data_IF_397579043546
#
_entry.id   IF_397579043546
#
_cell.length_a   1.000
_cell.length_b   1.000
_cell.length_c   1.000
_cell.angle_alpha   90.00
_cell.angle_beta   90.00
_cell.angle_gamma   90.00
#
_symmetry.space_group_name_H-M   'P 1'
#
loop_
_entity.id
_entity.type
_entity.pdbx_description
1 polymer ?
#
# COMPACT_ATOMS: atom_id res chain seq x y z
N UNK A 1 15.23 -11.35 34.08
CA UNK A 1 14.57 -11.02 32.80
C UNK A 1 13.78 -9.33 32.45
N UNK A 2 14.25 -9.17 31.32
CA UNK A 2 13.95 -7.54 31.10
C UNK A 2 13.69 -7.24 29.93
N UNK A 3 12.46 -6.31 29.19
CA UNK A 3 12.59 -6.05 27.80
C UNK A 3 12.97 -4.18 27.73
N UNK A 4 13.51 -4.81 26.65
CA UNK A 4 14.15 -3.14 26.48
C UNK A 4 13.49 -2.50 24.68
N UNK A 5 13.32 -1.83 24.79
CA UNK A 5 12.73 -1.12 23.34
C UNK A 5 13.37 0.32 23.02
N UNK A 6 14.10 -0.29 21.98
CA UNK A 6 15.18 0.96 21.57
C UNK A 6 15.03 0.97 20.27
N UNK A 7 15.47 1.97 19.54
CA UNK A 7 15.50 2.08 17.63
C UNK A 7 16.76 1.06 17.10
N UNK A 8 16.32 0.65 15.91
CA UNK A 8 16.88 -0.44 15.09
C UNK A 8 18.48 0.59 14.53
N UNK A 9 19.24 0.05 15.02
CA UNK A 9 20.50 -0.34 14.63
C UNK A 9 21.34 -0.88 13.13
N UNK A 10 21.46 -0.84 11.78
CA UNK A 10 21.14 -1.47 11.06
C UNK A 10 22.80 -2.29 11.07
N UNK A 11 23.80 -2.05 11.78
CA UNK A 11 25.23 -2.47 12.09
C UNK A 11 25.10 -3.82 12.83
N UNK A 12 24.49 -3.75 13.58
CA UNK A 12 23.97 -4.69 15.14
C UNK A 12 22.79 -5.68 15.15
N UNK A 13 22.06 -5.38 14.14
CA UNK A 13 20.32 -5.56 14.46
C UNK A 13 20.09 -6.80 13.15
N UNK A 14 20.64 -6.19 11.78
CA UNK A 14 20.24 -7.05 10.44
C UNK A 14 19.61 -8.05 10.76
N UNK A 15 21.30 -9.19 11.37
CA UNK A 15 20.54 -10.83 11.19
C UNK A 15 19.62 -10.98 12.04
N UNK A 16 19.51 -10.52 13.33
CA UNK A 16 18.41 -10.78 14.61
C UNK A 16 17.15 -10.91 14.21
N UNK A 17 17.03 -9.07 13.13
CA UNK A 17 15.91 -8.40 12.70
C UNK A 17 15.40 -10.20 11.69
N UNK A 18 16.19 -10.14 10.74
CA UNK A 18 15.96 -10.97 9.82
C UNK A 18 15.34 -12.60 10.13
N UNK A 19 15.60 -13.00 11.49
CA UNK A 19 15.37 -14.33 12.14
C UNK A 19 14.09 -13.85 12.70
N UNK A 20 14.03 -12.79 13.16
CA UNK A 20 12.52 -12.53 13.64
C UNK A 20 11.35 -12.50 12.45
N UNK A 21 11.89 -11.93 11.74
CA UNK A 21 10.91 -11.96 10.41
C UNK A 21 10.80 -13.28 9.67
N UNK A 22 11.42 -13.82 9.66
CA UNK A 22 11.51 -15.53 9.57
C UNK A 22 10.84 -16.00 10.44
N UNK A 23 10.84 -16.09 11.38
CA UNK A 23 10.54 -16.52 12.92
C UNK A 23 8.82 -16.48 13.21
N UNK A 24 8.38 -15.36 12.56
CA UNK A 24 7.03 -14.35 12.61
C UNK A 24 6.14 -15.05 11.64
N UNK A 25 6.45 -15.51 10.29
CA UNK A 25 5.78 -15.81 9.03
C UNK A 25 5.75 -17.06 9.13
N UNK A 26 4.74 -17.57 9.81
CA UNK A 26 4.46 -19.05 10.22
C UNK A 26 2.42 -18.99 9.50
N UNK A 27 2.25 -19.01 8.62
CA UNK A 27 1.22 -19.59 8.72
C UNK A 27 0.80 -20.88 9.61
N UNK A 28 -0.43 -21.62 9.70
CA UNK A 28 -0.89 -23.25 10.65
C UNK A 28 -0.20 -23.92 9.43
N UNK A 29 0.80 -24.84 10.09
CA UNK A 29 1.45 -25.79 9.50
C UNK A 29 0.94 -26.47 8.39
N UNK A 30 -0.45 -26.75 8.55
CA UNK A 30 -1.45 -27.23 7.08
C UNK A 30 -1.80 -26.47 5.93
N UNK A 31 -1.75 -24.54 6.38
CA UNK A 31 -2.73 -23.68 5.20
C UNK A 31 -1.06 -23.29 4.62
N UNK A 32 -1.74 -22.99 3.22
CA UNK A 32 -0.68 -21.74 2.16
C UNK A 32 -0.31 -20.78 2.99
N UNK A 33 0.90 -20.07 3.07
CA UNK A 33 1.45 -18.72 4.21
C UNK A 33 2.22 -17.92 2.84
N UNK A 34 2.50 -16.94 3.16
CA UNK A 34 2.74 -15.70 2.55
C UNK A 34 4.06 -15.01 3.30
N UNK A 35 5.29 -15.03 2.96
CA UNK A 35 6.67 -14.87 2.98
C UNK A 35 6.77 -13.73 2.63
N UNK A 36 7.58 -12.62 2.94
CA UNK A 36 8.00 -11.46 2.65
C UNK A 36 9.74 -11.75 2.84
N UNK A 37 10.63 -11.16 1.74
CA UNK A 37 11.87 -11.68 1.63
C UNK A 37 11.91 -9.71 1.56
N UNK A 38 12.52 -8.60 2.38
CA UNK A 38 12.96 -7.66 2.23
C UNK A 38 14.40 -7.45 1.56
N UNK A 39 14.93 -8.14 1.18
CA UNK A 39 16.32 -8.01 0.12
C UNK A 39 17.35 -7.37 1.23
N UNK A 40 17.69 -7.95 2.32
CA UNK A 40 18.61 -7.45 3.30
C UNK A 40 18.84 -6.07 3.57
N UNK A 41 17.14 -5.53 4.05
CA UNK A 41 16.79 -4.35 4.07
C UNK A 41 15.31 -3.87 5.09
N UNK A 42 15.47 -3.97 5.74
CA UNK A 42 14.29 -4.28 6.82
C UNK A 42 13.70 -2.32 6.72
N UNK A 43 13.97 -1.73 6.23
CA UNK A 43 13.52 0.15 6.14
C UNK A 43 12.75 -0.18 5.12
N UNK A 44 13.04 -1.14 4.00
CA UNK A 44 12.94 -0.82 2.86
C UNK A 44 11.43 -0.49 2.43
N UNK A 45 10.57 -1.11 2.71
CA UNK A 45 8.93 -0.39 3.48
C UNK A 45 8.26 1.14 4.32
N UNK A 46 9.51 1.28 4.14
CA UNK A 46 8.91 2.76 4.97
C UNK A 46 10.05 4.24 4.98
N UNK A 47 11.34 3.57 4.44
CA UNK A 47 12.10 4.84 4.24
C UNK A 47 11.69 6.18 2.65
N UNK A 48 11.05 5.22 2.15
CA UNK A 48 10.52 6.53 1.00
C UNK A 48 9.46 7.24 2.12
N UNK A 49 8.97 7.07 3.17
CA UNK A 49 7.97 8.02 3.55
C UNK A 49 8.58 9.74 3.98
N UNK A 50 8.21 10.73 4.68
CA UNK A 50 8.97 11.86 4.50
C UNK A 50 9.95 11.38 6.69
N UNK A 51 9.48 10.86 7.22
CA UNK A 51 9.76 10.62 8.60
C UNK A 51 9.01 9.08 8.36
N UNK A 52 10.34 8.38 9.15
CA UNK A 52 9.73 6.86 9.76
C UNK A 52 10.56 6.09 10.47
N UNK A 53 10.47 5.46 11.60
CA UNK A 53 10.93 5.01 12.14
C UNK A 53 10.89 3.28 12.39
N UNK A 54 11.95 2.58 12.97
CA UNK A 54 12.04 0.85 13.30
C UNK A 54 12.61 0.89 14.69
N UNK A 55 11.33 0.30 15.72
CA UNK A 55 12.29 -0.28 16.82
C UNK A 55 12.00 -1.79 17.15
N UNK A 56 12.72 -2.01 17.89
CA UNK A 56 12.97 -3.35 18.04
C UNK A 56 13.01 -3.27 19.47
N UNK A 57 12.63 -4.64 19.99
CA UNK A 57 12.23 -5.19 21.38
C UNK A 57 13.31 -6.31 22.22
N UNK A 58 14.68 -5.85 22.71
CA UNK A 58 15.44 -6.92 23.16
C UNK A 58 15.10 -7.05 24.21
N UNK A 59 15.04 -8.76 24.46
CA UNK A 59 15.08 -9.78 25.58
C UNK A 59 16.29 -9.66 26.47
N UNK A 60 16.89 -8.80 27.14
CA UNK A 60 17.88 -9.04 28.56
C UNK A 60 17.52 -9.85 29.51
N UNK A 61 18.66 -10.98 29.49
CA UNK A 61 18.50 -12.50 30.86
C UNK A 61 20.13 -12.46 31.40
N UNK A 62 20.08 -11.97 32.64
CA UNK A 62 21.19 -11.92 33.20
C UNK A 62 21.34 -13.89 33.16
N UNK A 63 23.07 -14.20 32.92
CA UNK A 63 23.44 -15.40 32.92
C UNK A 63 24.54 -15.34 33.53
N UNK A 64 25.15 -16.36 34.80
CA UNK A 64 25.64 -16.07 35.54
C UNK A 64 26.98 -17.31 35.08
N UNK A 65 27.88 -17.25 34.33
CA UNK A 65 29.04 -18.43 33.43
C UNK A 65 30.54 -18.07 34.45
N UNK A 66 31.16 -18.88 34.76
CA UNK A 66 32.34 -18.53 35.62
C UNK A 66 31.93 -17.34 36.57
N UNK A 67 31.47 -17.58 37.56
CA UNK A 67 31.18 -16.46 38.44
C UNK A 67 31.11 -14.95 38.11
N UNK A 68 30.75 -14.83 36.61
CA UNK A 68 30.44 -13.72 35.99
C UNK A 68 29.23 -13.03 35.87
N UNK A 69 28.80 -12.25 36.23
CA UNK A 69 27.73 -11.98 35.29
C UNK A 69 27.32 -11.58 34.13
N UNK A 70 26.73 -11.93 33.19
CA UNK A 70 26.90 -11.34 31.39
C UNK A 70 25.51 -11.12 31.33
N UNK A 71 25.34 -10.34 30.43
CA UNK A 71 23.66 -9.90 29.89
C UNK A 71 24.01 -10.74 28.50
N UNK A 72 22.67 -11.64 28.57
CA UNK A 72 22.42 -12.16 27.08
C UNK A 72 21.67 -11.40 26.60
N UNK A 73 21.62 -10.62 25.55
CA UNK A 73 20.73 -9.92 25.06
C UNK A 73 20.36 -10.24 23.11
N UNK A 74 19.08 -10.90 22.84
CA UNK A 74 18.43 -10.97 21.55
C UNK A 74 17.11 -10.65 21.48
N UNK A 75 17.19 -9.46 20.29
CA UNK A 75 15.89 -9.17 19.18
C UNK A 75 14.65 -10.22 19.09
N UNK A 76 13.58 -9.96 19.84
CA UNK A 76 12.28 -10.83 20.23
C UNK A 76 11.37 -10.30 19.40
N UNK A 77 11.36 -8.99 19.04
CA UNK A 77 10.20 -8.20 18.12
C UNK A 77 10.68 -7.11 17.85
N UNK A 78 10.01 -6.67 16.70
CA UNK A 78 10.29 -5.48 15.92
C UNK A 78 8.92 -4.53 15.44
N UNK A 79 8.42 -3.09 15.14
CA UNK A 79 7.51 -2.42 14.78
C UNK A 79 8.25 -1.44 13.70
N UNK A 80 7.46 -1.20 12.91
CA UNK A 80 7.86 -0.13 11.81
C UNK A 80 6.68 1.06 11.83
N UNK A 81 7.15 2.52 12.21
CA UNK A 81 6.57 3.65 11.66
C UNK A 81 6.35 4.60 10.68
N UNK A 82 5.71 4.98 9.69
CA UNK A 82 6.05 6.28 9.07
C UNK A 82 5.05 7.05 9.51
N UNK A 83 5.53 8.34 9.21
CA UNK A 83 4.43 9.28 9.40
C UNK A 83 4.29 10.21 7.77
N UNK A 84 2.87 10.96 7.32
CA UNK A 84 2.63 11.66 6.71
C UNK A 84 1.78 12.55 6.67
N UNK A 85 1.54 13.55 5.36
CA UNK A 85 0.18 14.71 5.69
C UNK A 85 -0.20 14.26 4.68
N UNK A 86 -2.10 13.65 5.02
CA UNK A 86 -2.93 13.94 3.84
C UNK A 86 -3.98 14.65 3.87
N UNK A 87 -4.66 14.48 2.99
CA UNK A 87 -6.53 14.70 2.78
C UNK A 87 -6.96 13.78 4.12
N UNK A 88 -7.71 14.62 4.79
CA UNK A 88 -8.91 13.39 5.56
C UNK A 88 -10.30 14.14 5.81
N UNK A 89 -10.72 15.37 4.98
CA UNK A 89 -11.74 15.68 4.95
C UNK A 89 -11.67 17.12 3.72
N UNK A 90 -12.73 17.50 3.16
CA UNK A 90 -13.00 18.67 2.85
C UNK A 90 -13.94 20.17 3.51
N UNK A 91 -13.48 21.26 2.56
CA UNK A 91 -14.41 22.42 3.63
C UNK A 91 -14.53 22.96 2.63
N UNK A 92 -15.57 23.86 2.01
CA UNK A 92 -15.83 25.24 0.75
C UNK A 92 -15.29 26.90 1.41
N UNK A 93 -14.98 27.53 0.91
CA UNK A 93 -14.43 28.45 1.25
C UNK A 93 -15.65 29.31 1.79
N UNK A 94 -15.44 29.88 3.12
CA UNK A 94 -16.80 30.83 3.58
C UNK A 94 -15.89 32.19 3.07
N UNK A 95 -17.06 32.21 1.66
CA UNK A 95 -17.69 33.64 1.54
C UNK A 95 -16.61 34.35 0.10
N UNK A 96 -17.57 34.42 -0.91
CA UNK A 96 -17.84 36.14 -1.41
C UNK A 96 -19.11 36.35 -1.98
N UNK A 97 -19.74 37.38 -1.14
CA UNK A 97 -20.98 37.83 -1.35
C UNK A 97 -21.35 38.50 -2.99
N UNK A 98 -20.54 38.58 -4.04
CA UNK A 98 -21.02 39.29 -4.84
C UNK A 98 -20.02 38.23 -5.80
N UNK A 99 -20.83 38.15 -7.32
CA UNK A 99 -20.98 37.80 -8.15
C UNK A 99 -21.28 35.78 -8.62
N UNK A 100 -22.56 35.42 -8.96
CA UNK A 100 -22.95 33.90 -8.84
C UNK A 100 -22.80 33.30 -9.75
N UNK A 101 -20.76 33.00 -10.43
CA UNK A 101 -20.60 32.88 -11.90
C UNK A 101 -19.49 31.82 -11.65
N UNK A 102 -18.77 31.67 -10.27
CA UNK A 102 -17.79 30.53 -9.72
C UNK A 102 -18.10 29.78 -8.87
N UNK A 103 -18.23 28.87 -9.61
CA UNK A 103 -18.53 27.04 -8.88
C UNK A 103 -17.43 26.41 -8.01
N UNK A 104 -17.77 27.16 -6.68
CA UNK A 104 -16.71 27.01 -5.32
C UNK A 104 -16.62 25.54 -5.57
N UNK A 105 -15.15 25.07 -5.62
CA UNK A 105 -14.53 24.07 -5.63
C UNK A 105 -13.58 23.76 -4.13
N UNK A 106 -14.35 22.33 -3.44
CA UNK A 106 -13.91 21.83 -2.59
C UNK A 106 -12.63 22.35 -2.18
N UNK A 107 -12.27 22.63 -0.80
CA UNK A 107 -10.90 22.27 -0.59
C UNK A 107 -10.41 21.18 0.09
N UNK A 108 -9.12 20.57 0.57
CA UNK A 108 -8.59 19.67 1.60
C UNK A 108 -8.60 20.30 2.58
N UNK A 109 -8.88 19.68 3.81
CA UNK A 109 -7.96 19.59 4.95
C UNK A 109 -6.95 18.58 5.03
N UNK A 110 -6.06 18.92 5.41
CA UNK A 110 -5.00 18.22 5.95
C UNK A 110 -4.87 17.71 7.26
N UNK A 111 -4.51 16.51 7.39
CA UNK A 111 -3.80 16.40 8.88
C UNK A 111 -2.59 15.71 8.68
N UNK A 112 -1.75 15.33 10.07
CA UNK A 112 -0.34 14.62 9.96
C UNK A 112 -0.86 13.20 10.82
N UNK A 113 -0.82 11.93 10.00
CA UNK A 113 -1.43 10.69 10.07
C UNK A 113 0.33 10.03 10.17
N UNK A 114 -0.23 8.91 11.32
CA UNK A 114 1.31 7.88 11.40
C UNK A 114 0.41 7.02 10.89
N UNK A 115 1.15 6.09 10.08
CA UNK A 115 1.28 4.59 10.16
C UNK A 115 1.70 3.22 10.29
N UNK A 116 1.24 2.50 11.06
CA UNK A 116 1.92 1.35 11.90
C UNK A 116 1.82 0.39 11.13
N UNK A 117 3.43 -0.18 10.48
CA UNK A 117 3.74 -1.42 9.75
C UNK A 117 4.37 -2.46 10.60
N UNK A 118 4.32 -3.46 9.97
CA UNK A 118 5.66 -5.04 10.22
C UNK A 118 5.55 -4.91 11.89
N UNK A 119 4.44 -5.15 12.49
CA UNK A 119 4.69 -5.42 14.23
C UNK A 119 4.33 -7.10 13.82
N UNK A 120 6.26 -7.62 14.57
CA UNK A 120 6.43 -8.89 14.38
C UNK A 120 6.64 -9.11 15.78
N UNK A 121 6.33 -10.06 16.76
CA UNK A 121 6.91 -10.88 17.85
C UNK A 121 7.06 -12.39 17.58
N UNK A 122 8.79 -12.97 18.01
CA UNK A 122 8.83 -14.27 17.92
C UNK A 122 7.71 -15.15 18.71
N UNK A 123 7.22 -16.01 18.07
CA UNK A 123 6.39 -17.29 18.70
C UNK A 123 6.78 -17.01 19.89
N UNK A 124 8.10 -17.54 20.41
CA UNK A 124 8.22 -18.34 21.81
C UNK A 124 8.26 -17.09 22.97
N UNK A 125 7.74 -16.13 22.28
CA UNK A 125 7.65 -14.46 23.56
C UNK A 125 6.21 -13.72 23.07
N UNK A 126 5.43 -14.27 22.60
CA UNK A 126 4.05 -13.80 22.65
C UNK A 126 3.40 -14.24 23.85
N UNK A 127 2.16 -13.31 24.21
CA UNK A 127 1.64 -12.76 25.70
C UNK A 127 2.63 -12.41 26.09
N UNK A 128 3.49 -11.48 26.40
CA UNK A 128 4.16 -11.24 27.23
C UNK A 128 4.55 -9.50 27.24
N UNK A 129 3.72 -9.22 26.67
CA UNK A 129 2.85 -7.73 26.66
C UNK A 129 4.32 -6.86 25.51
N UNK A 130 5.28 -7.10 25.17
CA UNK A 130 5.98 -7.00 24.25
C UNK A 130 5.91 -6.18 22.97
N UNK A 131 4.28 -6.69 22.12
CA UNK A 131 3.69 -5.86 21.05
C UNK A 131 3.09 -4.69 21.89
N UNK A 132 2.19 -4.79 22.83
CA UNK A 132 1.87 -2.84 23.34
C UNK A 132 3.03 -2.60 23.31
N UNK A 133 3.83 -3.02 24.29
CA UNK A 133 5.34 -1.90 24.57
C UNK A 133 5.74 -1.47 23.64
N UNK A 134 5.67 -2.23 22.11
CA UNK A 134 6.49 -1.52 20.80
C UNK A 134 5.82 -0.30 20.25
N UNK A 135 3.61 -0.66 20.47
CA UNK A 135 3.29 0.19 19.65
C UNK A 135 3.31 1.45 20.72
N UNK A 136 3.45 1.33 22.32
CA UNK A 136 3.25 2.52 22.87
C UNK A 136 4.32 3.15 22.53
N UNK A 137 5.63 2.75 22.73
CA UNK A 137 6.99 3.53 22.46
C UNK A 137 6.62 4.10 20.99
N UNK A 138 6.44 3.71 19.52
CA UNK A 138 5.95 3.66 18.51
C UNK A 138 4.87 5.35 18.50
N UNK A 139 4.07 5.44 19.52
CA UNK A 139 2.83 5.83 19.64
C UNK A 139 3.69 7.01 20.32
N UNK A 140 4.25 7.32 21.22
CA UNK A 140 5.60 8.16 21.72
C UNK A 140 5.79 9.33 21.04
N UNK A 141 6.50 8.71 19.50
CA UNK A 141 7.59 9.23 18.98
C UNK A 141 6.11 9.84 17.69
N UNK A 142 5.28 9.37 17.67
CA UNK A 142 3.93 9.79 16.83
C UNK A 142 3.52 11.18 17.19
N UNK A 143 3.48 11.13 18.35
CA UNK A 143 2.73 12.26 19.74
C UNK A 143 4.18 13.28 19.66
N UNK A 144 5.76 12.95 19.83
CA UNK A 144 6.64 13.93 19.36
C UNK A 144 6.32 14.87 18.55
N UNK A 145 6.07 13.79 17.48
CA UNK A 145 6.25 14.52 16.19
C UNK A 145 5.08 15.30 15.09
N UNK A 146 4.13 15.71 16.55
CA UNK A 146 2.70 16.15 16.35
C UNK A 146 1.63 15.34 15.30
N UNK A 147 1.84 14.34 15.67
CA UNK A 147 0.76 13.30 14.51
C UNK A 147 -0.37 13.24 15.00
N UNK A 148 -1.74 13.28 14.42
CA UNK A 148 -2.86 13.13 14.95
C UNK A 148 -3.83 12.26 15.23
N UNK A 149 -3.11 11.38 14.04
CA UNK A 149 -4.38 10.10 13.81
C UNK A 149 -3.11 8.39 13.25
N UNK A 150 -3.03 8.09 14.32
CA UNK A 150 -2.19 6.59 13.82
C UNK A 150 -2.93 5.26 13.21
N UNK A 151 -2.95 4.94 11.98
CA UNK A 151 -3.45 3.66 11.29
C UNK A 151 -2.42 2.59 11.16
N UNK A 152 -3.04 1.36 10.77
CA UNK A 152 -2.90 0.26 10.66
C UNK A 152 -3.52 -0.26 9.47
N UNK A 153 -2.94 -1.61 8.84
CA UNK A 153 -4.10 -2.25 7.86
C UNK A 153 -3.73 -3.34 8.45
N UNK A 154 -4.48 -4.36 8.33
CA UNK A 154 -4.52 -5.74 9.06
C UNK A 154 -5.52 -6.91 8.31
N UNK A 155 -5.53 -8.12 8.22
CA UNK A 155 -6.85 -8.94 7.84
C UNK A 155 -7.77 -8.67 9.13
N UNK A 156 -8.90 -8.88 8.56
CA UNK A 156 -10.14 -9.28 9.47
C UNK A 156 -9.96 -10.61 9.97
N UNK A 157 -9.51 -11.48 9.51
CA UNK A 157 -9.28 -12.85 10.24
C UNK A 157 -8.09 -13.31 11.28
N UNK A 158 -6.69 -11.94 11.03
CA UNK A 158 -5.93 -11.75 11.96
C UNK A 158 -6.44 -11.27 13.57
N UNK A 159 -6.89 -12.38 14.11
CA UNK A 159 -7.72 -12.28 15.74
C UNK A 159 -6.81 -11.77 16.28
N UNK A 160 -5.00 -12.13 16.40
CA UNK A 160 -4.30 -11.60 17.04
C UNK A 160 -3.56 -9.96 16.93
N UNK A 161 -3.81 -9.90 16.30
CA UNK A 161 -3.44 -8.22 15.28
C UNK A 161 -4.94 -7.62 15.96
N UNK A 162 -6.14 -7.76 15.57
CA UNK A 162 -7.22 -7.07 15.79
C UNK A 162 -7.74 -6.92 17.36
N UNK A 163 -7.21 -8.25 18.04
CA UNK A 163 -7.49 -8.02 19.81
C UNK A 163 -7.02 -7.00 20.18
N UNK A 164 -5.14 -7.38 19.70
CA UNK A 164 -4.28 -6.11 20.23
C UNK A 164 -4.25 -4.87 20.24
N UNK A 165 -4.74 -4.28 18.79
CA UNK A 165 -5.09 -3.19 18.42
C UNK A 165 -6.43 -2.68 18.87
N UNK A 166 -7.57 -3.18 18.70
CA UNK A 166 -8.89 -3.00 19.26
C UNK A 166 -9.10 -3.03 20.91
N UNK A 167 -8.45 -3.66 21.34
CA UNK A 167 -8.70 -3.83 22.85
C UNK A 167 -7.53 -3.70 23.80
N UNK A 168 -6.26 -3.32 23.14
CA UNK A 168 -4.91 -3.23 24.45
C UNK A 168 -4.71 -1.73 23.96
N UNK A 169 -4.90 -1.18 22.30
CA UNK A 169 -3.83 -0.23 22.42
C UNK A 169 -4.85 1.04 21.39
N UNK A 170 -6.67 0.61 22.09
CA UNK A 170 -7.28 1.69 21.68
C UNK A 170 -7.55 2.37 20.54
N UNK A 171 -7.37 1.74 19.34
CA UNK A 171 -7.30 1.14 17.88
C UNK A 171 -9.16 1.38 17.88
N UNK A 172 -9.84 1.64 16.83
CA UNK A 172 -10.94 0.91 16.45
C UNK A 172 -10.95 0.92 14.67
N UNK A 173 -12.06 -0.13 14.18
CA UNK A 173 -12.17 -0.27 13.00
C UNK A 173 -12.67 0.79 12.17
N UNK A 174 -11.90 1.28 10.85
CA UNK A 174 -12.08 2.63 10.16
C UNK A 174 -12.38 2.41 8.99
N UNK A 175 -11.24 1.70 7.90
CA UNK A 175 -11.87 1.46 6.55
C UNK A 175 -11.58 0.02 6.06
N UNK A 176 -12.73 -0.50 4.72
CA UNK A 176 -12.12 -1.42 4.26
C UNK A 176 -12.08 -1.89 3.02
N UNK A 177 -11.22 -1.01 2.49
CA UNK A 177 -10.42 -1.08 0.96
C UNK A 177 -10.25 -3.17 0.69
N UNK A 178 -10.37 -2.91 -0.59
CA UNK A 178 -9.96 -3.93 -1.07
C UNK A 178 -8.95 -4.15 -2.12
N UNK A 179 -7.83 -5.04 -1.64
CA UNK A 179 -6.70 -5.88 -2.34
C UNK A 179 -7.12 -6.67 -3.91
N UNK A 180 -6.58 -5.42 -4.89
CA UNK A 180 -7.37 -6.84 -5.52
C UNK A 180 -5.66 -6.84 -7.05
N UNK A 181 -5.62 -8.48 -6.58
CA UNK A 181 -3.90 -9.40 -7.15
C UNK A 181 -4.59 -9.85 -8.61
N UNK A 182 -3.75 -8.93 -9.96
CA UNK A 182 -3.68 -9.72 -10.70
C UNK A 182 -2.68 -10.47 -11.32
N UNK A 183 -2.29 -11.79 -11.49
CA UNK A 183 -1.04 -12.38 -11.83
C UNK A 183 -0.72 -11.77 -13.26
N UNK A 184 0.81 -11.61 -13.40
CA UNK A 184 1.67 -11.28 -14.54
C UNK A 184 1.65 -13.06 -15.45
N UNK A 185 1.09 -13.12 -16.71
CA UNK A 185 1.28 -14.10 -17.47
C UNK A 185 2.23 -14.01 -17.96
N UNK A 186 2.35 -15.89 -18.94
CA UNK A 186 3.64 -15.46 -20.03
C UNK A 186 3.21 -14.86 -21.03
N UNK A 187 2.08 -14.90 -21.33
CA UNK A 187 1.33 -14.06 -22.27
C UNK A 187 1.41 -12.75 -21.98
N UNK A 188 1.30 -11.26 -23.27
CA UNK A 188 1.13 -10.35 -23.45
C UNK A 188 -0.18 -10.09 -22.84
N UNK A 189 -0.80 -9.42 -22.06
CA UNK A 189 -2.14 -8.57 -21.85
C UNK A 189 -2.31 -7.63 -22.96
N UNK A 190 -3.49 -8.29 -22.90
CA UNK A 190 -4.38 -7.31 -24.77
C UNK A 190 -4.82 -5.75 -24.37
N UNK A 191 -4.44 -4.55 -24.63
CA UNK A 191 -4.54 -3.37 -24.57
C UNK A 191 -5.13 -3.27 -25.82
N UNK A 192 -6.29 -2.27 -25.60
CA UNK A 192 -7.74 -1.72 -26.24
C UNK A 192 -7.07 -1.23 -27.52
N UNK A 193 -6.81 -1.77 -28.74
CA UNK A 193 -6.82 -0.88 -30.08
C UNK A 193 -7.42 0.52 -30.00
N UNK A 194 -8.81 0.73 -29.27
CA UNK A 194 -9.00 1.90 -29.34
C UNK A 194 -9.36 3.23 -28.16
N UNK A 195 -7.99 2.96 -27.44
CA UNK A 195 -7.30 3.46 -26.58
C UNK A 195 -5.90 4.22 -26.66
N UNK A 196 -5.80 4.87 -26.68
CA UNK A 196 -3.93 6.07 -26.57
C UNK A 196 -4.10 5.82 -24.97
N UNK A 197 -2.58 5.24 -24.69
CA UNK A 197 -1.95 5.52 -23.35
C UNK A 197 -0.96 6.45 -23.44
N UNK A 198 -0.73 7.65 -22.64
CA UNK A 198 0.31 8.45 -23.05
C UNK A 198 1.06 8.43 -21.34
N UNK A 199 2.11 8.21 -21.42
CA UNK A 199 3.28 8.49 -20.15
C UNK A 199 3.27 10.45 -19.95
N UNK A 200 3.27 10.36 -18.57
CA UNK A 200 2.92 11.58 -17.98
C UNK A 200 4.64 11.69 -17.57
N UNK A 201 5.17 13.60 -17.73
CA UNK A 201 6.23 13.30 -16.77
C UNK A 201 5.83 13.79 -15.08
N UNK A 202 6.76 13.84 -14.20
CA UNK A 202 5.91 13.92 -13.10
C UNK A 202 5.42 15.08 -12.92
N UNK A 203 5.75 16.10 -13.10
CA UNK A 203 4.82 17.47 -12.99
C UNK A 203 3.73 17.37 -13.29
N UNK A 204 3.77 17.13 -14.46
CA UNK A 204 2.36 17.16 -15.41
C UNK A 204 1.33 15.92 -14.51
N UNK A 205 1.70 14.93 -13.72
CA UNK A 205 0.94 13.73 -13.31
C UNK A 205 0.55 14.51 -12.25
N UNK A 206 1.18 15.29 -11.48
CA UNK A 206 1.31 16.18 -10.36
C UNK A 206 -0.13 16.93 -10.63
N UNK A 207 0.08 17.68 -11.37
CA UNK A 207 -1.16 18.84 -11.85
C UNK A 207 -2.50 17.98 -11.53
N UNK A 208 -2.57 17.00 -12.39
CA UNK A 208 -3.56 15.82 -12.69
C UNK A 208 -4.14 15.56 -11.57
N UNK A 209 -3.23 14.98 -10.68
CA UNK A 209 -3.48 14.30 -9.28
C UNK A 209 -4.02 15.69 -8.37
N UNK A 210 -3.30 16.32 -8.34
CA UNK A 210 -3.46 17.60 -7.27
C UNK A 210 -5.14 17.92 -7.58
N UNK A 211 -5.45 18.39 -9.00
CA UNK A 211 -6.74 18.24 -9.70
C UNK A 211 -7.56 17.48 -9.43
N UNK A 212 -7.77 15.81 -9.53
CA UNK A 212 -8.44 14.76 -9.42
C UNK A 212 -8.73 14.18 -7.95
N UNK A 213 -7.50 14.43 -7.05
CA UNK A 213 -7.72 13.46 -6.02
C UNK A 213 -7.58 14.27 -5.16
N UNK A 214 -7.03 15.63 -5.10
CA UNK A 214 -7.13 16.21 -3.74
C UNK A 214 -7.82 16.28 -2.50
N UNK A 215 -9.30 16.35 -2.57
CA UNK A 215 -10.34 15.95 -1.68
C UNK A 215 -10.59 14.72 -1.62
N UNK A 216 -9.65 13.75 -2.05
CA UNK A 216 -9.68 12.37 -2.31
C UNK A 216 -9.45 11.94 -0.14
N UNK A 217 -9.91 10.83 0.36
CA UNK A 217 -9.47 10.82 1.62
C UNK A 217 -8.37 9.78 1.60
N UNK A 218 -7.08 10.05 2.59
CA UNK A 218 -5.99 9.57 1.96
C UNK A 218 -4.47 10.16 1.30
N UNK A 219 -4.96 10.91 0.31
CA UNK A 219 -4.69 12.01 -0.59
C UNK A 219 -3.34 12.60 0.08
N UNK A 220 -2.18 11.99 -0.17
CA UNK A 220 -1.16 12.72 0.09
C UNK A 220 -0.50 14.51 -0.81
N UNK A 221 -0.17 15.07 0.67
CA UNK A 221 -0.09 16.39 0.21
C UNK A 221 1.47 16.52 -0.11
N UNK A 222 2.22 15.56 -0.21
CA UNK A 222 3.87 15.59 -1.22
C UNK A 222 3.38 14.53 -2.25
N UNK A 223 2.65 14.38 -3.21
CA UNK A 223 2.58 13.30 -3.93
C UNK A 223 3.81 13.81 -5.25
N UNK A 224 4.01 15.18 -5.21
CA UNK A 224 5.36 15.12 -5.73
C UNK A 224 6.15 14.18 -5.51
N UNK A 225 6.56 14.32 -4.49
CA UNK A 225 7.60 13.55 -3.68
C UNK A 225 7.97 12.21 -4.00
N UNK A 226 6.51 11.48 -4.13
CA UNK A 226 5.94 9.80 -4.92
C UNK A 226 6.15 10.02 -6.29
N UNK A 227 5.99 11.07 -6.94
CA UNK A 227 6.07 11.15 -8.23
C UNK A 227 7.01 11.05 -9.13
N UNK A 228 8.14 11.89 -8.47
CA UNK A 228 9.49 12.11 -8.45
C UNK A 228 10.62 10.73 -8.31
N UNK A 229 9.78 9.86 -7.02
CA UNK A 229 10.59 8.78 -6.64
C UNK A 229 11.27 8.01 -7.72
N UNK A 230 12.03 6.58 -7.69
CA UNK A 230 13.04 6.18 -8.64
C UNK A 230 12.15 5.09 -8.59
N UNK A 231 11.44 4.57 -7.58
CA UNK A 231 10.47 3.43 -7.96
C UNK A 231 8.85 3.59 -8.44
N UNK A 232 8.26 5.29 -9.03
CA UNK A 232 7.77 5.15 -9.92
C UNK A 232 8.07 5.45 -11.02
N UNK A 233 7.69 3.94 -11.99
CA UNK A 233 7.93 3.56 -13.13
C UNK A 233 7.69 4.76 -14.46
N UNK A 234 5.94 4.93 -13.48
CA UNK A 234 5.59 6.08 -14.56
C UNK A 234 4.15 6.23 -13.86
N UNK A 235 3.38 7.72 -14.59
CA UNK A 235 2.21 7.98 -14.41
C UNK A 235 1.92 7.62 -16.27
N UNK A 236 0.33 7.15 -15.99
CA UNK A 236 -0.21 7.28 -17.41
C UNK A 236 -1.63 6.93 -17.60
N UNK A 237 -1.85 8.10 -18.97
CA UNK A 237 -3.15 8.70 -18.59
C UNK A 237 -3.81 7.56 -20.24
N UNK A 238 -4.93 7.17 -20.07
CA UNK A 238 -5.41 6.57 -21.69
C UNK A 238 -6.77 7.22 -21.33
N UNK A 239 -7.27 7.24 -23.27
CA UNK A 239 -7.55 8.54 -23.63
C UNK A 239 -8.51 7.49 -25.05
N UNK A 240 -9.52 7.88 -25.45
CA UNK A 240 -10.23 7.31 -26.26
C UNK A 240 -8.98 7.64 -27.75
N UNK A 241 -8.97 6.46 -28.76
CA UNK A 241 -8.41 6.34 -29.35
C UNK A 241 -9.51 7.30 -30.79
N UNK A 242 -9.32 8.39 -31.39
CA UNK A 242 -9.64 8.97 -32.72
C UNK A 242 -8.93 8.53 -34.33
N UNK A 243 -8.82 7.88 -34.86
CA UNK A 243 -8.42 7.38 -35.94
C UNK A 243 -8.54 8.51 -37.11
N UNK A 244 -9.34 9.83 -36.65
CA UNK A 244 -9.09 11.22 -37.25
C UNK A 244 -8.75 12.35 -36.43
N UNK A 245 -8.55 12.33 -35.66
CA UNK A 245 -7.95 13.70 -34.73
C UNK A 245 -6.96 12.70 -33.47
N UNK A 246 -5.50 12.56 -34.01
CA UNK A 246 -4.54 11.96 -33.32
C UNK A 246 -4.60 12.74 -31.95
N UNK A 247 -4.79 12.61 -30.75
CA UNK A 247 -4.86 13.38 -29.18
C UNK A 247 -3.27 13.82 -30.03
N UNK A 248 -3.05 15.38 -29.71
CA UNK A 248 -1.88 15.98 -29.52
C UNK A 248 -1.40 16.33 -28.21
N UNK A 249 -1.18 15.42 -27.11
CA UNK A 249 -0.74 16.04 -25.64
C UNK A 249 0.05 17.55 -25.76
N UNK A 250 -1.15 18.45 -25.15
CA UNK A 250 -1.02 20.12 -25.35
C UNK A 250 -0.57 20.46 -24.03
N UNK A 251 -0.23 19.08 -22.44
CA UNK A 251 0.02 19.35 -21.46
C UNK A 251 -1.15 19.45 -20.39
N UNK A 252 -1.25 18.66 -19.24
CA UNK A 252 -2.22 19.03 -18.32
C UNK A 252 -3.34 19.96 -18.29
N UNK A 253 -2.88 21.37 -18.21
CA UNK A 253 -4.18 22.34 -18.00
C UNK A 253 -4.98 22.29 -19.10
N UNK A 254 -4.45 22.30 -20.16
CA UNK A 254 -4.93 22.23 -21.78
C UNK A 254 -6.51 21.31 -21.76
N UNK A 255 -5.69 19.86 -21.02
CA UNK A 255 -6.89 18.91 -20.98
C UNK A 255 -7.48 18.36 -20.23
N UNK A 256 -6.89 19.34 -18.52
CA UNK A 256 -8.34 19.29 -17.71
C UNK A 256 -9.12 20.06 -17.94
N UNK A 257 -8.82 21.64 -19.22
CA UNK A 257 -9.47 22.73 -19.20
C UNK A 257 -10.77 21.72 -20.43
N UNK A 258 -10.42 21.16 -21.32
CA UNK A 258 -11.04 20.23 -22.41
C UNK A 258 -10.98 18.57 -22.15
N UNK A 259 -11.18 18.27 -21.12
CA UNK A 259 -10.68 16.55 -21.20
C UNK A 259 -12.17 15.94 -22.45
N UNK A 260 -11.35 14.77 -23.01
CA UNK A 260 -12.15 13.91 -23.97
C UNK A 260 -13.14 13.34 -22.84
N UNK A 261 -14.40 13.19 -23.60
CA UNK A 261 -15.74 12.01 -23.06
C UNK A 261 -15.45 11.56 -21.47
N UNK A 262 -14.42 10.39 -22.11
CA UNK A 262 -13.88 9.55 -21.24
C UNK A 262 -12.24 9.72 -20.97
N UNK A 263 -11.78 9.28 -19.71
CA UNK A 263 -10.28 9.58 -19.71
C UNK A 263 -10.25 8.35 -18.39
N UNK A 264 -8.91 8.10 -18.08
CA UNK A 264 -8.82 7.22 -17.04
C UNK A 264 -6.80 7.73 -16.36
N UNK A 265 -6.38 7.11 -15.32
CA UNK A 265 -5.02 7.53 -15.46
C UNK A 265 -4.46 6.84 -14.27
N UNK A 266 -3.42 6.07 -14.21
CA UNK A 266 -2.74 5.20 -12.78
C UNK A 266 -1.55 5.33 -12.64
N UNK A 267 -1.00 5.56 -11.64
CA UNK A 267 0.45 5.36 -11.97
C UNK A 267 1.18 4.03 -11.14
N UNK A 268 2.29 3.77 -11.24
CA UNK A 268 2.80 2.07 -11.06
C UNK A 268 3.82 1.92 -10.44
N UNK A 269 3.95 1.55 -8.91
CA UNK A 269 4.96 1.49 -8.09
C UNK A 269 5.92 0.13 -8.33
N UNK A 270 7.10 0.39 -8.19
CA UNK A 270 8.13 -0.71 -8.15
C UNK A 270 8.68 -1.13 -6.74
N UNK A 271 7.75 -2.62 -6.23
CA UNK A 271 8.49 -3.26 -5.28
C UNK A 271 9.20 -4.09 -5.36
N UNK A 272 9.38 -4.80 -6.27
CA UNK A 272 10.32 -6.46 -6.82
C UNK A 272 11.78 -5.54 -6.75
N UNK A 273 11.97 -4.39 -6.72
CA UNK A 273 13.36 -3.84 -6.33
C UNK A 273 13.36 -3.56 -4.69
N UNK A 274 12.53 -3.75 -3.80
CA UNK A 274 12.60 -3.41 -2.53
C UNK A 274 12.62 -4.74 -1.63
N UNK A 275 11.51 -5.13 -2.25
CA UNK A 275 10.91 -6.47 -1.35
C UNK A 275 10.21 -7.23 -2.37
N UNK A 276 10.32 -9.21 -1.81
CA UNK A 276 9.65 -10.03 -2.88
C UNK A 276 8.86 -10.40 -1.82
N UNK A 277 7.72 -11.32 -2.33
CA UNK A 277 6.54 -12.23 -2.23
C UNK A 277 6.96 -14.05 -2.12
N UNK A 278 6.44 -14.61 -1.26
CA UNK A 278 7.00 -16.58 -1.91
C UNK A 278 5.86 -16.99 -1.22
N UNK A 279 5.15 -17.50 -1.33
CA UNK A 279 4.18 -18.89 -1.07
C UNK A 279 4.50 -19.86 -0.89
N UNK A 280 4.32 -20.62 0.62
CA UNK A 280 4.78 -21.54 0.65
C UNK A 280 3.70 -22.27 1.49
N UNK A 281 4.20 -23.40 1.80
CA UNK A 281 2.78 -24.82 2.20
C UNK A 281 1.83 -24.94 0.91
N UNK A 282 2.29 -24.83 -0.02
CA UNK A 282 1.57 -25.48 -1.28
C UNK A 282 2.28 -26.90 -1.51
N UNK A 283 1.17 -27.86 -2.12
CA UNK A 283 1.13 -29.09 -2.02
C UNK A 283 1.99 -29.32 -3.35
N UNK A 284 2.85 -30.61 -3.25
CA UNK A 284 3.79 -31.22 -4.69
C UNK A 284 2.68 -31.16 -6.12
N UNK A 285 1.26 -31.91 -5.74
CA UNK A 285 0.68 -31.86 -6.68
C UNK A 285 0.13 -30.47 -6.99
N UNK A 286 0.16 -29.43 -6.18
CA UNK A 286 -0.22 -28.14 -6.84
C UNK A 286 0.54 -27.38 -7.61
N UNK A 287 2.13 -27.49 -6.76
CA UNK A 287 3.25 -26.75 -7.74
C UNK A 287 3.56 -27.30 -9.07
N UNK A 288 3.16 -28.86 -9.20
CA UNK A 288 3.44 -29.45 -10.86
C UNK A 288 2.64 -28.76 -11.57
N UNK A 289 1.08 -28.93 -10.72
CA UNK A 289 0.11 -28.18 -11.96
C UNK A 289 0.21 -26.99 -12.46
N UNK A 290 0.90 -25.83 -11.23
CA UNK A 290 0.42 -24.09 -11.94
C UNK A 290 2.11 -24.46 -12.57
N UNK A 291 3.01 -25.23 -12.58
CA UNK A 291 3.99 -25.11 -12.94
C UNK A 291 3.79 -25.81 -14.91
N UNK A 292 2.77 -26.77 -15.35
CA UNK A 292 2.52 -27.36 -16.21
C UNK A 292 1.43 -25.96 -17.15
N UNK A 293 0.31 -25.73 -16.31
CA UNK A 293 -0.41 -24.01 -17.07
C UNK A 293 0.52 -22.96 -17.19
N UNK A 294 1.34 -22.52 -17.05
CA UNK A 294 2.51 -21.64 -17.50
C UNK A 294 3.48 -22.10 -18.20
N UNK A 295 3.72 -23.26 -18.44
CA UNK A 295 4.53 -24.10 -19.82
C UNK A 295 3.82 -23.80 -20.74
N UNK A 296 2.03 -24.49 -20.45
CA UNK A 296 0.85 -24.56 -21.91
C UNK A 296 1.48 -22.84 -22.11
N UNK A 297 1.01 -21.64 -21.24
CA UNK A 297 0.80 -20.65 -21.28
C UNK A 297 1.92 -20.29 -22.20
N UNK A 298 2.97 -20.39 -21.95
CA UNK A 298 4.56 -20.05 -23.02
C UNK A 298 4.37 -20.47 -24.06
N UNK A 299 3.84 -21.66 -24.55
CA UNK A 299 4.35 -22.68 -25.90
C UNK A 299 2.87 -22.15 -26.43
N UNK A 300 1.95 -22.12 -26.06
CA UNK A 300 0.73 -21.55 -26.83
C UNK A 300 0.11 -20.01 -26.10
N UNK A 301 1.23 -19.16 -26.35
CA UNK A 301 0.59 -17.45 -25.96
C UNK A 301 -0.32 -17.45 -26.87
N UNK A 302 -1.05 -17.25 -27.73
CA UNK A 302 -1.79 -16.99 -28.45
C UNK A 302 -3.52 -17.87 -27.97
N UNK A 303 -3.59 -18.77 -27.13
CA UNK A 303 -4.67 -18.88 -26.01
C UNK A 303 -4.65 -18.68 -25.08
N UNK A 304 -3.28 -17.51 -24.72
CA UNK A 304 -4.20 -16.88 -23.70
C UNK A 304 -4.36 -17.25 -22.46
N UNK A 305 -3.91 -18.89 -22.35
CA UNK A 305 -4.37 -19.57 -20.85
C UNK A 305 -3.89 -18.43 -19.64
N UNK A 306 -4.98 -18.18 -18.84
CA UNK A 306 -4.95 -18.09 -17.33
C UNK A 306 -4.22 -18.88 -16.45
N UNK A 307 -2.57 -18.69 -16.77
CA UNK A 307 -2.06 -19.19 -15.85
C UNK A 307 -1.59 -19.34 -14.64
N UNK A 308 -1.25 -19.70 -13.71
CA UNK A 308 -1.08 -19.16 -12.63
C UNK A 308 0.66 -19.23 -12.52
N UNK A 309 1.15 -17.60 -11.95
CA UNK A 309 2.35 -17.12 -12.18
C UNK A 309 3.61 -18.23 -11.00
N UNK A 310 4.70 -17.43 -10.81
CA UNK A 310 5.52 -18.45 -10.04
C UNK A 310 5.57 -17.84 -8.96
N UNK A 311 4.43 -18.34 -7.98
CA UNK A 311 4.60 -17.75 -6.49
C UNK A 311 5.55 -18.64 -5.72
N UNK A 312 5.58 -19.53 -6.10
CA UNK A 312 6.74 -20.43 -5.11
C UNK A 312 8.19 -20.01 -5.16
N UNK A 313 8.60 -19.32 -5.55
CA UNK A 313 9.71 -18.73 -5.37
C UNK A 313 9.81 -17.74 -4.91
N UNK A 314 10.81 -16.33 -4.61
CA UNK A 314 10.48 -15.15 -4.52
C UNK A 314 10.18 -14.37 -5.22
N UNK A 315 9.03 -13.83 -5.52
CA UNK A 315 8.32 -13.06 -6.65
C UNK A 315 8.41 -11.60 -6.38
N UNK A 316 8.17 -10.58 -7.61
CA UNK A 316 8.46 -9.57 -7.37
C UNK A 316 6.17 -9.03 -7.50
N UNK A 317 6.33 -8.04 -7.24
CA UNK A 317 5.29 -7.49 -7.34
C UNK A 317 5.57 -5.89 -8.44
N UNK A 318 4.48 -5.46 -8.66
CA UNK A 318 4.28 -3.81 -9.28
C UNK A 318 2.77 -3.91 -8.57
N UNK A 319 2.75 -2.40 -7.78
CA UNK A 319 1.41 -1.88 -7.41
C UNK A 319 0.91 -0.59 -8.02
N UNK A 320 -0.39 -0.74 -8.23
CA UNK A 320 -0.86 0.40 -8.81
C UNK A 320 -1.34 1.54 -7.79
N UNK A 321 -1.35 2.42 -8.01
CA UNK A 321 -1.56 3.71 -7.46
C UNK A 321 -2.36 5.17 -7.82
N UNK A 322 -3.29 5.49 -7.41
CA UNK A 322 -3.85 6.53 -7.92
C UNK A 322 -4.79 6.37 -8.99
N UNK A 323 -5.51 5.12 -9.17
CA UNK A 323 -6.94 4.65 -9.93
C UNK A 323 -7.66 6.07 -9.97
N UNK A 324 -8.05 6.27 -11.14
CA UNK A 324 -8.84 7.25 -11.52
C UNK A 324 -9.57 7.53 -12.89
N UNK A 325 -10.62 7.82 -13.19
CA UNK A 325 -11.51 8.07 -14.47
C UNK A 325 -12.68 9.07 -14.42
N UNK A 326 -12.89 9.14 -15.39
CA UNK A 326 -14.01 10.04 -15.79
C UNK A 326 -14.75 9.36 -16.99
N UNK A 327 -15.85 9.93 -17.10
CA UNK A 327 -16.92 9.65 -18.21
C UNK A 327 -17.18 7.88 -18.39
N UNK A 328 -18.45 7.78 -19.20
CA UNK A 328 -18.72 6.54 -19.67
C UNK A 328 -17.85 5.29 -19.76
N UNK A 329 -16.90 5.92 -20.25
CA UNK A 329 -16.01 4.47 -20.75
C UNK A 329 -14.48 4.29 -19.93
N UNK A 330 -14.64 4.95 -18.81
CA UNK A 330 -13.87 5.55 -17.80
C UNK A 330 -12.62 3.57 -17.37
N UNK A 331 -13.97 2.85 -17.01
CA UNK A 331 -13.58 1.51 -16.88
C UNK A 331 -13.19 0.64 -17.99
N UNK A 332 -13.31 0.99 -18.99
CA UNK A 332 -12.25 0.56 -20.46
C UNK A 332 -11.11 1.34 -20.43
N UNK A 333 -11.20 2.16 -20.09
CA UNK A 333 -9.75 2.84 -19.98
C UNK A 333 -8.91 1.99 -18.82
N UNK A 334 -9.52 2.29 -17.60
CA UNK A 334 -8.66 1.25 -16.61
C UNK A 334 -8.35 -0.03 -17.04
N UNK A 335 -8.97 -0.57 -17.28
CA UNK A 335 -9.25 -2.09 -17.93
C UNK A 335 -7.88 -2.41 -18.59
N UNK A 336 -7.98 -0.58 -20.04
CA UNK A 336 -6.51 -1.19 -20.58
C UNK A 336 -5.37 -0.51 -20.46
N UNK A 337 -5.29 0.53 -19.22
CA UNK A 337 -4.00 0.70 -18.18
C UNK A 337 -3.44 -0.42 -17.19
N UNK A 338 -4.41 -1.32 -16.80
CA UNK A 338 -4.35 -2.86 -16.07
C UNK A 338 -3.66 -3.38 -17.00
N UNK A 339 -3.99 -3.75 -18.11
CA UNK A 339 -3.24 -4.54 -19.32
C UNK A 339 -1.97 -4.27 -19.65
N UNK A 340 -2.17 -2.90 -19.39
CA UNK A 340 -0.63 -2.21 -20.08
C UNK A 340 0.35 -1.99 -18.62
N UNK A 341 0.04 -2.19 -17.31
CA UNK A 341 0.68 -2.34 -16.37
C UNK A 341 0.96 -4.03 -16.04
N UNK A 342 0.44 -4.54 -16.59
CA UNK A 342 0.76 -6.38 -16.59
C UNK A 342 1.88 -6.38 -17.46
N UNK A 343 2.02 -5.77 -18.76
CA UNK A 343 2.59 -6.32 -19.19
C UNK A 343 4.17 -5.41 -18.99
N UNK A 344 3.87 -4.44 -18.80
CA UNK A 344 4.88 -3.64 -18.07
C UNK A 344 5.62 -4.43 -16.50
N UNK A 345 4.92 -4.86 -15.91
CA UNK A 345 5.06 -6.34 -14.56
C UNK A 345 5.86 -6.99 -15.42
N UNK A 346 5.28 -7.61 -16.56
CA UNK A 346 6.02 -8.18 -16.90
C UNK A 346 7.49 -8.14 -17.77
N UNK A 347 7.71 -7.11 -18.26
CA UNK A 347 8.91 -6.72 -18.61
C UNK A 347 10.60 -6.53 -17.50
N UNK A 348 9.57 -6.49 -16.47
CA UNK A 348 10.15 -6.41 -15.40
C UNK A 348 10.44 -7.70 -14.06
N UNK A 349 9.71 -8.89 -14.53
CA UNK A 349 10.06 -9.84 -13.62
C UNK A 349 9.07 -10.36 -12.89
N UNK A 350 8.00 -9.24 -12.66
CA UNK A 350 7.12 -8.99 -11.50
C UNK A 350 6.18 -10.61 -11.94
N UNK A 351 5.74 -10.92 -10.76
CA UNK A 351 4.88 -12.54 -11.14
C UNK A 351 3.11 -11.88 -10.35
N UNK A 352 3.05 -10.47 -9.96
CA UNK A 352 2.00 -9.94 -9.58
C UNK A 352 1.81 -8.28 -10.02
N UNK A 353 0.30 -8.02 -10.25
CA UNK A 353 0.69 -6.60 -10.14
C UNK A 353 -1.00 -6.46 -8.94
N UNK A 354 -0.50 -6.32 -8.23
CA UNK A 354 -1.37 -5.35 -6.95
C UNK A 354 -1.68 -4.18 -6.56
N UNK A 355 -3.12 -3.63 -6.41
CA UNK A 355 -3.44 -2.75 -5.97
C UNK A 355 -4.47 -2.68 -5.10
N UNK A 356 -4.80 -1.16 -4.30
CA UNK A 356 -6.14 -1.36 -3.28
C UNK A 356 -6.74 -0.32 -3.32
N UNK A 357 -8.10 -0.39 -3.23
CA UNK A 357 -9.23 0.71 -3.51
C UNK A 357 -10.09 0.90 -2.66
N UNK A 358 -10.87 1.86 -2.50
CA UNK A 358 -11.95 1.77 -1.86
C UNK A 358 -13.05 0.82 -2.42
N UNK A 359 -13.68 0.16 -1.17
CA UNK A 359 -14.35 -0.99 -0.96
C UNK A 359 -15.84 -1.03 -2.28
N UNK A 360 -16.59 0.22 -2.46
CA UNK A 360 -17.55 0.62 -3.40
C UNK A 360 -16.64 1.28 -4.18
N UNK A 361 -15.27 1.79 -4.25
CA UNK A 361 -15.23 2.62 -5.61
C UNK A 361 -15.74 1.74 -6.94
N UNK A 362 -16.20 2.91 -8.05
CA UNK A 362 -16.56 1.94 -8.53
C UNK A 362 -15.27 2.09 -9.86
N UNK A 363 -14.44 2.57 -9.93
CA UNK A 363 -13.38 1.82 -10.52
C UNK A 363 -13.01 0.53 -10.46
N UNK A 364 -13.08 -0.15 -9.47
CA UNK A 364 -12.57 -1.42 -9.39
C UNK A 364 -13.06 -2.37 -10.06
N UNK A 365 -14.66 -2.12 -10.76
CA UNK A 365 -14.91 -3.05 -11.84
C UNK A 365 -13.69 -2.99 -12.77
N UNK A 366 -13.48 -2.35 -12.93
CA UNK A 366 -12.26 -1.96 -14.30
C UNK A 366 -11.05 -2.91 -14.04
N UNK A 367 -10.79 -3.07 -12.55
CA UNK A 367 -9.12 -3.43 -12.26
C UNK A 367 -9.28 -5.55 -12.61
N UNK A 368 -8.38 -6.02 -13.46
CA UNK A 368 -8.53 -7.35 -13.69
C UNK A 368 -8.34 -7.77 -12.45
N UNK A 369 -8.53 -8.87 -11.91
CA UNK A 369 -8.18 -9.69 -11.03
C UNK A 369 -8.43 -10.79 -10.50
N UNK A 370 -7.77 -12.35 -9.69
CA UNK A 370 -7.95 -13.09 -9.01
C UNK A 370 -8.80 -12.75 -7.65
N UNK A 371 -9.99 -13.50 -7.51
CA UNK A 371 -10.50 -13.41 -5.73
C UNK A 371 -9.84 -14.31 -4.97
N UNK A 372 -9.19 -15.35 -5.72
CA UNK A 372 -8.57 -15.74 -4.73
C UNK A 372 -6.68 -15.83 -4.55
N UNK A 373 -7.17 -14.51 -4.63
CA UNK A 373 -5.29 -13.88 -4.30
C UNK A 373 -5.75 -12.10 -4.10
N UNK A 374 -6.65 -11.92 -4.04
CA UNK A 374 -7.76 -10.64 -3.60
C UNK A 374 -8.10 -10.94 -2.23
N UNK A 375 -8.00 -9.66 -1.24
CA UNK A 375 -8.57 -9.51 -0.08
C UNK A 375 -10.12 -8.46 -0.45
N UNK A 376 -10.81 -8.82 -0.60
CA UNK A 376 -12.20 -8.35 -0.31
C UNK A 376 -12.31 -7.14 0.91
N UNK A 377 -11.92 -6.88 2.05
CA UNK A 377 -12.01 -6.72 3.18
C UNK A 377 -10.79 -6.08 3.63
N UNK A 378 -9.62 -5.70 3.55
CA UNK A 378 -8.64 -5.25 4.24
C UNK A 378 -9.08 -4.28 5.62
N UNK A 379 -8.37 -4.53 6.48
CA UNK A 379 -9.26 -3.88 7.56
C UNK A 379 -8.33 -2.55 8.32
N UNK A 380 -8.65 -1.86 8.11
CA UNK A 380 -7.91 -0.47 8.65
C UNK A 380 -8.40 -0.02 9.83
N UNK A 381 -7.38 -0.31 10.76
CA UNK A 381 -7.75 0.22 11.93
C UNK A 381 -7.03 1.81 12.43
N UNK A 382 -7.60 2.84 12.93
CA UNK A 382 -7.44 4.03 13.22
C UNK A 382 -7.77 4.58 14.81
N UNK A 383 -6.51 5.31 15.04
CA UNK A 383 -6.26 5.98 16.68
C UNK A 383 -6.02 7.50 16.48
N UNK A 384 -7.38 8.16 17.36
CA UNK A 384 -6.52 9.25 17.77
C UNK A 384 -5.76 9.45 18.36
N UNK A 385 -4.96 10.12 18.54
CA UNK A 385 -3.24 10.46 19.53
C UNK A 385 -3.68 11.98 20.16
N UNK A 386 -3.70 12.91 19.27
CA UNK A 386 -4.21 14.27 19.60
C UNK A 386 -4.92 14.46 21.13
N UNK A 387 -4.83 15.16 21.64
CA UNK A 387 -5.59 15.52 23.03
C UNK A 387 -6.54 16.51 23.46
N UNK A 388 -6.42 17.46 22.39
CA UNK A 388 -7.23 18.76 22.48
C UNK A 388 -8.50 18.63 21.17
N UNK A 389 -9.52 18.31 22.00
CA UNK A 389 -11.33 18.34 20.93
C UNK A 389 -11.19 19.57 20.52
N UNK A 390 -10.50 20.04 19.22
CA UNK A 390 -10.57 20.83 17.95
C UNK A 390 -12.19 20.63 17.35
N UNK A 391 -12.94 21.02 17.68
CA UNK A 391 -13.88 20.98 16.91
C UNK A 391 -13.29 21.82 15.33
N UNK A 392 -12.27 20.85 14.72
CA UNK A 392 -12.21 21.33 13.54
C UNK A 392 -12.92 20.76 12.21
N UNK A 393 -13.28 21.63 11.18
CA UNK A 393 -13.90 21.52 10.14
C UNK A 393 -14.59 19.71 9.94
N UNK A 394 -14.25 18.86 10.21
CA UNK A 394 -14.24 17.43 10.19
C UNK A 394 -14.75 16.66 11.36
N UNK A 395 -14.42 17.24 12.40
CA UNK A 395 -14.66 16.73 13.97
C UNK A 395 -13.48 15.40 14.11
N UNK A 396 -14.11 14.28 15.11
CA UNK A 396 -13.40 13.30 15.33
C UNK A 396 -13.40 12.82 13.66
N UNK A 397 -12.54 12.61 12.96
CA UNK A 397 -12.17 11.84 11.78
C UNK A 397 -12.51 10.45 12.07
N UNK A 398 -12.06 9.98 13.35
CA UNK A 398 -12.04 8.29 13.43
C UNK A 398 -13.75 8.11 13.55
N UNK A 399 -14.40 9.04 13.94
CA UNK A 399 -16.15 8.34 13.94
C UNK A 399 -16.59 9.02 12.21
N UNK A 400 -15.93 9.56 11.46
CA UNK A 400 -16.22 9.73 9.82
C UNK A 400 -16.78 8.64 8.94
N UNK A 401 -18.02 8.73 8.62
CA UNK A 401 -18.02 7.71 7.12
C UNK A 401 -17.58 7.27 6.03
N UNK A 402 -17.36 5.84 5.62
CA UNK A 402 -15.89 5.41 4.58
C UNK A 402 -16.84 6.59 3.03
N UNK A 403 -15.76 7.10 2.72
CA UNK A 403 -16.26 7.61 1.24
C UNK A 403 -15.85 6.28 0.00
N UNK A 404 -16.48 6.84 -1.24
CA UNK A 404 -16.20 5.71 -2.44
C UNK A 404 -14.96 5.75 -2.49
N UNK A 405 -14.29 6.31 -2.47
CA UNK A 405 -12.12 6.48 -2.96
C UNK A 405 -11.72 6.54 -1.86
N UNK A 406 -10.47 6.12 -1.56
CA UNK A 406 -9.41 6.07 -0.66
C UNK A 406 -8.48 6.50 -1.47
N UNK A 407 -7.33 7.28 -1.96
CA UNK A 407 -6.00 6.81 -2.27
C UNK A 407 -4.74 6.06 -1.23
N UNK A 408 -4.61 5.47 -1.88
CA UNK A 408 -3.31 4.30 -1.16
C UNK A 408 -2.00 5.14 -0.86
N UNK A 409 -1.09 4.98 -0.59
CA UNK A 409 0.06 5.67 -0.66
C UNK A 409 0.83 4.40 -1.07
N UNK A 410 1.60 4.39 -1.98
CA UNK A 410 2.64 3.44 -2.78
C UNK A 410 3.46 2.95 -1.68
N UNK A 411 4.06 4.27 -0.73
CA UNK A 411 5.49 4.48 -0.26
C UNK A 411 4.57 2.87 0.97
N UNK A 412 3.81 2.71 1.22
CA UNK A 412 3.00 1.93 2.54
C UNK A 412 3.04 0.50 2.10
N UNK A 413 3.30 0.18 0.56
CA UNK A 413 3.02 -1.24 0.14
C UNK A 413 4.03 -1.97 0.03
#
# INVERSE_FOLDING_TARGET
MKIVVREFSRERDLEEVEQVERSCEVGPASKISLFTHLLGDPLCRIRHSPAFLMLVAELVEEVEENGRKLERRRIVGMIRGCIKTITCGTKYPRNFRSYPTVSQKPVPIYTKVAYILGLRISPSNRRMGIASKLVNKMEEWFIKNGVEYSYLATESENEASVKLFNHKCGYSKFRTPSILVQPVFAHRAKVSKRVTILKLTPHEAEIIYRRKFSTTEFFPRDIDSILNNKLNLGTFIAVPRDAHAPINWSGPEKFLSNPPESWAILSVWNCNDVWRLEVRGASRMGKGLAKTSRIMDRVFPFLKIPSFPELFRPFGIHFLYGLGGEGPKAIEMVKSLCGFAHNLAQQHGCSVVATEVGRDDPIKTGVPHWKKLSCDEDLWCIKRLGEDYSDGFVGDWTKSSPGLSIFVDPREF
#
